data_IF_250152347857
#
_entry.id   IF_250152347857
#
_cell.length_a   1.000
_cell.length_b   1.000
_cell.length_c   1.000
_cell.angle_alpha   90.00
_cell.angle_beta   90.00
_cell.angle_gamma   90.00
#
_symmetry.space_group_name_H-M   'P 1'
#
loop_
_entity.id
_entity.type
_entity.pdbx_description
1 polymer ?
#
# COMPACT_ATOMS: atom_id res chain seq x y z
N UNK A 1 21.11 -4.43 5.05
CA UNK A 1 20.75 -3.64 4.36
C UNK A 1 21.10 -2.18 5.01
N UNK A 2 20.46 -1.53 6.15
CA UNK A 2 20.80 -0.39 6.62
C UNK A 2 22.51 0.06 6.80
N UNK A 3 23.13 -0.93 7.62
CA UNK A 3 24.23 -0.89 7.90
C UNK A 3 25.13 -0.15 5.96
N UNK A 4 25.18 -1.46 5.02
CA UNK A 4 25.53 -1.18 3.62
C UNK A 4 25.49 0.24 3.47
N UNK A 5 23.59 0.93 2.92
CA UNK A 5 23.32 2.19 2.71
C UNK A 5 23.87 3.25 3.99
N UNK A 6 24.34 3.12 4.79
CA UNK A 6 24.61 3.69 5.52
C UNK A 6 26.03 4.35 5.54
N UNK A 7 27.09 2.88 5.23
CA UNK A 7 28.70 2.63 4.95
C UNK A 7 28.56 3.68 3.35
N UNK A 8 28.16 3.28 2.70
CA UNK A 8 27.79 3.97 0.95
C UNK A 8 27.52 5.74 1.07
N UNK A 9 26.59 5.98 1.79
CA UNK A 9 26.42 7.33 1.81
C UNK A 9 27.30 8.15 2.72
N UNK A 10 27.94 7.45 4.02
CA UNK A 10 29.31 8.15 4.38
C UNK A 10 30.43 8.06 3.23
N UNK A 11 30.30 7.13 2.45
CA UNK A 11 31.69 7.13 1.60
C UNK A 11 31.12 7.92 0.10
N UNK A 12 30.17 8.16 0.57
CA UNK A 12 29.63 9.53 -0.90
C UNK A 12 30.73 10.34 -0.65
N UNK A 13 30.90 11.46 -0.07
CA UNK A 13 32.10 12.48 0.27
C UNK A 13 32.96 12.24 -0.93
N UNK A 14 34.12 10.75 -0.51
CA UNK A 14 35.34 10.82 -1.19
C UNK A 14 35.03 9.98 -1.90
N UNK A 15 34.47 9.24 -2.92
CA UNK A 15 34.39 8.73 -4.15
C UNK A 15 33.81 9.37 -5.11
N UNK A 16 34.92 9.24 -5.99
CA UNK A 16 34.42 9.87 -7.88
C UNK A 16 33.23 9.47 -8.40
N UNK A 17 32.19 9.89 -8.49
CA UNK A 17 30.73 9.71 -9.05
C UNK A 17 30.73 8.63 -10.23
N UNK A 18 31.95 8.51 -11.06
CA UNK A 18 32.22 7.31 -11.82
C UNK A 18 32.56 6.15 -11.72
N UNK A 19 31.71 5.46 -10.67
CA UNK A 19 32.67 4.21 -10.77
C UNK A 19 30.93 3.42 -10.55
N UNK A 20 30.54 2.57 -11.63
CA UNK A 20 29.90 1.52 -11.65
C UNK A 20 29.51 0.31 -10.81
N UNK A 21 30.30 0.47 -9.98
CA UNK A 21 30.47 0.01 -8.44
C UNK A 21 29.35 0.29 -7.37
N UNK A 22 29.23 1.61 -7.42
CA UNK A 22 28.06 2.41 -6.36
C UNK A 22 26.93 2.01 -6.28
N UNK A 23 26.31 2.47 -8.17
CA UNK A 23 25.33 2.24 -7.83
C UNK A 23 24.61 1.06 -7.94
N UNK A 24 25.29 -0.44 -7.83
CA UNK A 24 25.41 -1.73 -7.42
C UNK A 24 25.19 -2.34 -6.26
N UNK A 25 26.03 -1.53 -5.32
CA UNK A 25 26.25 -1.14 -3.82
C UNK A 25 24.88 -0.74 -3.18
N UNK A 26 24.43 0.30 -3.70
CA UNK A 26 22.83 0.98 -3.50
C UNK A 26 21.67 0.09 -3.60
N UNK A 27 21.81 -0.42 -4.95
CA UNK A 27 20.49 -1.28 -4.95
C UNK A 27 20.55 -2.66 -4.31
N UNK A 28 21.59 -3.45 -4.07
CA UNK A 28 21.54 -4.66 -3.41
C UNK A 28 21.68 -3.64 -1.75
N UNK A 29 21.44 -2.86 -1.17
CA UNK A 29 20.98 -2.13 0.22
C UNK A 29 19.63 -2.22 0.20
N UNK A 30 19.11 -1.61 -0.82
CA UNK A 30 17.97 -1.72 -1.01
C UNK A 30 17.03 -2.62 -1.02
N UNK A 31 17.19 -3.60 -1.85
CA UNK A 31 16.80 -4.74 -1.89
C UNK A 31 16.73 -5.76 -0.59
N UNK A 32 17.82 -5.61 0.31
CA UNK A 32 17.89 -6.24 1.29
C UNK A 32 16.87 -5.19 2.38
N UNK A 33 16.72 -4.12 2.24
CA UNK A 33 15.83 -3.50 3.36
C UNK A 33 14.73 -3.90 2.71
N UNK A 34 14.06 -4.14 1.49
CA UNK A 34 12.54 -4.65 1.18
C UNK A 34 12.27 -5.71 1.63
N UNK A 35 13.39 -6.86 1.39
CA UNK A 35 13.22 -8.16 1.76
C UNK A 35 13.35 -8.30 3.51
N UNK A 36 14.02 -7.37 4.15
CA UNK A 36 13.50 -7.27 5.87
C UNK A 36 12.75 -7.00 5.98
N UNK A 37 11.79 -5.78 5.60
CA UNK A 37 10.46 -5.23 5.57
C UNK A 37 9.54 -5.88 5.03
N UNK A 38 9.58 -6.43 4.03
CA UNK A 38 8.38 -7.69 3.75
C UNK A 38 8.00 -8.77 4.58
N UNK A 39 9.42 -9.32 5.00
CA UNK A 39 9.00 -10.46 5.75
C UNK A 39 8.80 -10.20 7.41
N UNK A 40 9.24 -9.29 7.87
CA UNK A 40 9.17 -9.18 9.61
C UNK A 40 7.92 -7.97 9.89
N UNK A 41 7.48 -7.20 9.01
CA UNK A 41 6.14 -6.52 9.45
C UNK A 41 4.70 -7.42 9.34
N UNK A 42 4.70 -8.23 8.71
CA UNK A 42 3.78 -9.11 9.24
C UNK A 42 3.63 -10.05 10.50
N UNK A 43 4.78 -10.57 10.07
CA UNK A 43 4.87 -11.69 11.40
C UNK A 43 5.72 -11.23 12.53
N UNK A 44 5.73 -10.33 13.12
CA UNK A 44 6.04 -9.29 14.49
C UNK A 44 4.83 -9.01 15.16
N UNK A 45 3.77 -8.27 14.06
CA UNK A 45 2.48 -8.02 14.58
C UNK A 45 2.08 -9.14 14.80
N UNK A 46 1.77 -10.18 14.45
CA UNK A 46 1.58 -11.82 14.62
C UNK A 46 1.59 -11.92 15.91
N UNK A 47 3.03 -11.87 16.19
CA UNK A 47 4.02 -12.64 17.03
C UNK A 47 3.91 -11.50 18.47
N UNK A 48 3.41 -10.76 18.34
CA UNK A 48 2.76 -9.63 19.67
C UNK A 48 1.51 -10.18 20.09
N UNK A 49 0.52 -10.02 19.04
CA UNK A 49 -0.89 -10.61 19.34
C UNK A 49 -0.66 -11.74 20.11
N UNK A 50 0.01 -12.57 19.26
CA UNK A 50 -0.16 -14.07 20.00
C UNK A 50 0.74 -14.10 21.63
N UNK A 51 1.15 -13.05 22.09
CA UNK A 51 1.62 -12.99 23.66
C UNK A 51 0.56 -13.19 24.13
N UNK A 52 -0.11 -12.23 24.01
CA UNK A 52 -1.16 -11.64 24.67
C UNK A 52 -2.87 -12.52 25.02
N UNK A 53 -2.81 -13.86 23.71
CA UNK A 53 -3.77 -14.71 23.96
C UNK A 53 -3.37 -15.93 24.50
N UNK A 54 -2.14 -16.12 25.21
CA UNK A 54 -1.46 -17.46 25.70
C UNK A 54 -1.71 -16.96 27.73
N UNK A 55 -1.76 -15.47 27.84
CA UNK A 55 -2.53 -15.42 29.20
C UNK A 55 -4.50 -15.87 28.88
N UNK A 56 -4.51 -16.10 28.09
CA UNK A 56 -6.39 -16.12 28.11
C UNK A 56 -6.91 -17.35 28.71
N UNK A 57 -5.76 -18.52 28.49
CA UNK A 57 -5.63 -19.96 28.84
C UNK A 57 -5.88 -20.76 30.03
N UNK A 58 -5.63 -19.53 31.21
CA UNK A 58 -5.68 -19.90 32.61
C UNK A 58 -7.30 -19.18 32.98
N UNK A 59 -8.07 -20.48 33.72
CA UNK A 59 -9.10 -20.75 33.99
C UNK A 59 -9.30 -19.99 34.91
N UNK A 60 -9.55 -18.18 34.92
CA UNK A 60 -9.85 -17.81 35.90
C UNK A 60 -11.00 -16.34 34.95
N UNK A 61 -12.21 -16.92 35.08
CA UNK A 61 -13.37 -15.17 35.04
C UNK A 61 -12.84 -14.24 34.11
N UNK A 62 -13.25 -13.94 33.17
CA UNK A 62 -13.19 -12.63 32.32
C UNK A 62 -13.24 -12.97 31.30
N UNK A 63 -14.45 -13.30 29.70
CA UNK A 63 -14.31 -12.79 29.03
C UNK A 63 -14.17 -11.72 28.05
N UNK A 64 -14.40 -10.62 29.03
CA UNK A 64 -14.49 -8.91 29.11
C UNK A 64 -13.21 -8.33 29.06
N UNK A 65 -12.49 -8.46 30.04
CA UNK A 65 -11.22 -8.04 30.30
C UNK A 65 -10.07 -8.28 29.05
N UNK A 66 -9.90 -9.25 28.10
CA UNK A 66 -8.95 -10.16 27.60
C UNK A 66 -9.17 -8.95 26.50
N UNK A 67 -10.48 -8.78 25.76
CA UNK A 67 -10.58 -8.22 24.79
C UNK A 67 -10.07 -7.16 24.69
N UNK A 68 -10.20 -6.24 26.33
CA UNK A 68 -10.21 -5.07 26.82
C UNK A 68 -8.01 -4.93 26.30
N UNK A 69 -7.63 -5.87 27.11
CA UNK A 69 -6.10 -6.04 26.82
C UNK A 69 -5.25 -6.14 25.57
N UNK A 70 -5.99 -6.68 24.73
CA UNK A 70 -5.58 -6.82 23.26
C UNK A 70 -6.42 -5.62 22.43
N UNK A 71 -7.43 -4.42 22.43
CA UNK A 71 -7.50 -3.68 21.80
C UNK A 71 -6.84 -2.12 22.46
N UNK A 72 -6.49 -2.45 23.45
CA UNK A 72 -5.34 -1.52 24.47
C UNK A 72 -3.74 -1.63 23.71
N UNK A 73 -3.37 -2.70 23.19
CA UNK A 73 -2.44 -3.11 22.77
C UNK A 73 -2.10 -2.63 21.18
N UNK A 74 -3.22 -3.17 20.69
CA UNK A 74 -3.51 -2.94 18.84
C UNK A 74 -3.80 -0.87 18.99
N UNK A 75 -3.97 -0.59 19.72
CA UNK A 75 -4.48 1.51 19.77
C UNK A 75 -3.28 1.84 20.49
N UNK A 76 -2.20 1.49 20.99
CA UNK A 76 -0.69 1.93 21.06
C UNK A 76 0.08 1.47 20.25
N UNK A 77 -0.06 0.09 19.37
CA UNK A 77 0.74 -0.18 18.62
C UNK A 77 0.43 0.94 17.67
N UNK A 78 -0.70 0.77 16.89
CA UNK A 78 -1.20 1.86 15.73
C UNK A 78 -0.63 3.46 16.24
N UNK A 79 -1.17 3.85 17.61
CA UNK A 79 -0.12 5.25 17.99
C UNK A 79 1.27 5.21 18.00
N UNK A 80 2.04 4.08 18.41
CA UNK A 80 3.68 4.02 17.78
C UNK A 80 3.73 4.26 16.41
N UNK A 81 3.04 3.34 15.46
CA UNK A 81 3.44 3.43 13.67
C UNK A 81 2.91 5.15 13.83
N UNK A 82 1.97 5.60 13.89
CA UNK A 82 1.65 7.40 13.58
C UNK A 82 2.95 7.57 13.85
N UNK A 83 3.59 7.95 15.39
CA UNK A 83 4.19 8.93 15.83
C UNK A 83 5.78 9.09 15.11
N UNK A 84 5.71 7.40 15.36
CA UNK A 84 7.73 6.67 13.94
C UNK A 84 7.42 7.35 12.96
N UNK A 85 5.91 7.31 12.34
CA UNK A 85 5.95 7.88 11.04
C UNK A 85 6.23 9.44 10.64
N UNK A 86 5.67 9.73 11.67
CA UNK A 86 5.21 11.57 11.35
C UNK A 86 7.04 11.99 12.00
N UNK A 87 7.55 11.56 12.37
CA UNK A 87 9.20 11.46 12.97
C UNK A 87 10.18 11.24 12.09
N UNK A 88 10.10 10.11 11.75
CA UNK A 88 10.63 10.11 10.37
C UNK A 88 10.33 11.07 9.12
N UNK A 89 9.29 11.39 8.54
CA UNK A 89 8.98 12.17 8.01
C UNK A 89 9.52 13.73 7.95
N UNK A 90 9.66 14.16 9.26
CA UNK A 90 9.96 15.22 9.88
C UNK A 90 11.39 15.24 10.45
N UNK A 91 11.63 14.91 11.09
CA UNK A 91 13.13 15.10 11.86
C UNK A 91 14.37 14.43 11.48
N UNK A 92 13.58 13.34 10.45
CA UNK A 92 14.81 12.32 9.80
C UNK A 92 15.18 12.91 8.30
N UNK A 93 14.16 13.57 7.62
CA UNK A 93 14.01 14.30 6.40
C UNK A 93 15.21 15.50 6.35
N UNK A 94 14.54 15.97 8.07
CA UNK A 94 15.32 17.93 8.05
C UNK A 94 17.00 17.28 8.32
N UNK A 95 17.39 16.33 8.90
CA UNK A 95 18.58 15.79 9.28
C UNK A 95 18.81 15.50 7.62
N UNK A 96 18.05 14.60 6.90
CA UNK A 96 18.99 14.30 5.07
C UNK A 96 19.17 15.51 4.86
N UNK A 97 18.14 16.33 4.68
CA UNK A 97 18.59 17.80 3.92
C UNK A 97 19.39 19.14 4.58
N UNK A 98 19.84 18.68 5.67
CA UNK A 98 20.63 19.87 6.76
C UNK A 98 22.10 19.57 7.02
N UNK A 99 22.13 18.11 7.49
CA UNK A 99 23.25 17.49 7.97
C UNK A 99 23.89 16.31 7.19
N UNK A 100 23.18 15.63 6.58
CA UNK A 100 23.82 14.95 5.54
C UNK A 100 23.36 13.94 5.29
N UNK A 101 23.02 13.40 4.48
CA UNK A 101 22.13 11.21 4.05
C UNK A 101 23.00 10.74 5.04
N UNK A 102 24.59 10.31 5.03
CA UNK A 102 24.92 9.61 6.24
C UNK A 102 24.62 9.72 7.60
N UNK A 103 24.08 10.51 8.49
CA UNK A 103 23.48 11.13 9.29
C UNK A 103 22.17 10.21 9.74
N UNK A 104 21.29 10.69 8.67
CA UNK A 104 19.80 10.49 8.14
C UNK A 104 19.88 8.69 7.83
N UNK A 105 20.86 8.59 7.32
CA UNK A 105 20.47 7.02 7.36
C UNK A 105 21.24 6.11 8.84
N UNK A 106 22.11 6.89 8.85
CA UNK A 106 22.91 6.64 10.49
C UNK A 106 21.66 5.98 12.02
N UNK A 107 20.86 6.99 12.10
CA UNK A 107 19.95 7.09 12.76
C UNK A 107 18.89 6.17 12.28
N UNK A 108 17.83 6.08 11.58
CA UNK A 108 17.50 4.20 11.65
C UNK A 108 18.29 2.97 11.48
N UNK A 109 19.61 3.13 11.61
CA UNK A 109 20.63 1.75 11.55
C UNK A 109 20.65 1.65 12.73
N UNK A 110 20.75 2.46 13.67
CA UNK A 110 20.93 2.26 14.85
C UNK A 110 19.89 2.00 15.78
N UNK A 111 18.89 2.46 15.39
CA UNK A 111 17.29 2.34 15.94
C UNK A 111 17.19 0.78 15.95
N UNK A 112 17.35 0.42 14.06
CA UNK A 112 16.92 -1.14 13.85
C UNK A 112 18.16 -2.13 14.93
N UNK A 113 19.00 -1.91 15.09
CA UNK A 113 20.13 -2.78 15.92
C UNK A 113 19.56 -2.75 17.10
N UNK A 114 19.19 -1.05 17.68
CA UNK A 114 18.55 -1.41 18.95
C UNK A 114 17.46 -2.43 19.41
N UNK A 115 16.50 -2.08 18.16
CA UNK A 115 15.35 -3.02 18.52
C UNK A 115 15.89 -4.55 18.29
N UNK A 116 16.85 -4.58 17.11
CA UNK A 116 17.05 -6.24 17.71
C UNK A 116 17.61 -6.48 18.77
N UNK A 117 18.52 -5.86 19.08
CA UNK A 117 18.97 -6.40 20.60
C UNK A 117 18.14 -6.50 21.50
N UNK A 118 16.68 -5.57 21.64
CA UNK A 118 15.76 -5.72 22.89
C UNK A 118 15.24 -6.95 22.41
N UNK A 119 14.98 -7.34 21.29
CA UNK A 119 14.12 -8.58 20.88
C UNK A 119 14.69 -9.82 21.54
N UNK A 120 16.13 -9.34 21.19
CA UNK A 120 16.79 -10.77 21.37
C UNK A 120 17.05 -10.98 22.51
N UNK A 121 17.17 -9.99 23.74
CA UNK A 121 17.42 -10.01 24.91
C UNK A 121 16.01 -10.15 25.64
N UNK A 122 14.57 -10.50 24.76
CA UNK A 122 13.89 -10.07 25.35
C UNK A 122 13.11 -11.94 25.03
N UNK A 123 13.32 -12.54 24.36
CA UNK A 123 13.57 -14.27 24.21
C UNK A 123 13.24 -15.48 25.23
N UNK A 124 13.99 -14.88 26.63
CA UNK A 124 13.47 -15.66 27.73
C UNK A 124 11.96 -15.72 28.10
N UNK A 125 11.50 -14.36 28.06
CA UNK A 125 10.20 -13.95 28.16
C UNK A 125 8.86 -14.31 27.21
N UNK A 126 9.39 -14.43 26.16
CA UNK A 126 8.36 -14.91 25.25
C UNK A 126 7.90 -16.30 25.22
N UNK A 127 6.60 -16.38 24.51
CA UNK A 127 5.93 -17.97 24.62
C UNK A 127 6.15 -17.98 23.35
N UNK A 128 6.18 -19.51 22.41
CA UNK A 128 6.39 -19.51 21.64
C UNK A 128 4.76 -20.74 21.26
N UNK A 129 4.25 -20.43 19.83
CA UNK A 129 3.14 -21.48 19.96
C UNK A 129 3.99 -22.29 19.01
N UNK A 130 3.40 -23.36 18.87
CA UNK A 130 4.41 -24.49 17.97
C UNK A 130 3.39 -24.05 16.74
N UNK A 131 4.03 -24.12 15.55
CA UNK A 131 3.36 -23.85 13.97
C UNK A 131 2.26 -25.49 13.90
N UNK A 132 1.42 -25.17 13.47
CA UNK A 132 0.61 -25.75 12.33
C UNK A 132 1.07 -26.16 11.21
N UNK A 133 1.55 -27.26 11.01
CA UNK A 133 2.65 -27.38 9.46
C UNK A 133 1.75 -26.87 8.35
N UNK A 134 0.90 -25.72 7.83
CA UNK A 134 0.70 -25.36 6.76
C UNK A 134 1.47 -25.44 5.60
N UNK A 135 1.86 -26.33 5.52
CA UNK A 135 3.04 -26.85 4.19
C UNK A 135 3.16 -25.66 3.17
N UNK A 136 4.72 -25.65 2.70
CA UNK A 136 4.90 -24.64 2.07
C UNK A 136 4.54 -24.80 0.26
N UNK A 137 4.30 -26.30 0.28
CA UNK A 137 3.51 -27.12 -0.91
C UNK A 137 2.33 -26.43 -1.35
N UNK A 138 1.69 -25.83 -0.47
CA UNK A 138 0.26 -25.62 -0.45
C UNK A 138 0.61 -23.62 -2.06
N UNK A 139 1.12 -23.12 -1.66
CA UNK A 139 1.92 -21.56 -2.56
C UNK A 139 2.03 -22.54 -3.75
N UNK A 140 2.98 -23.31 -3.80
CA UNK A 140 3.77 -24.05 -5.29
C UNK A 140 2.25 -24.64 -5.94
N UNK A 141 1.44 -25.35 -5.41
CA UNK A 141 -0.01 -26.10 -5.65
C UNK A 141 -1.22 -24.81 -5.90
N UNK A 142 -1.18 -23.50 -5.95
CA UNK A 142 -1.79 -22.37 -5.38
C UNK A 142 -1.48 -21.67 -6.71
N UNK A 143 -0.07 -21.54 -7.37
CA UNK A 143 0.26 -21.31 -8.26
C UNK A 143 0.15 -21.78 -9.68
N UNK A 144 0.41 -22.81 -9.52
CA UNK A 144 0.45 -24.23 -10.14
C UNK A 144 -1.32 -24.04 -10.86
N UNK A 145 -2.41 -24.12 -9.95
CA UNK A 145 -3.61 -24.42 -10.36
C UNK A 145 -4.02 -23.12 -10.53
N UNK A 146 -3.92 -21.92 -10.99
CA UNK A 146 -4.11 -20.55 -10.72
C UNK A 146 -3.57 -20.52 -12.24
N UNK A 147 -2.11 -20.77 -12.80
CA UNK A 147 -2.01 -21.08 -14.34
C UNK A 147 -2.68 -22.20 -14.84
N UNK A 148 -3.06 -23.12 -14.89
CA UNK A 148 -4.16 -24.24 -15.17
C UNK A 148 -5.52 -23.26 -15.28
N UNK A 149 -5.69 -22.61 -14.79
CA UNK A 149 -7.21 -22.43 -14.62
C UNK A 149 -7.13 -20.78 -15.33
N UNK A 150 -5.95 -20.16 -15.37
CA UNK A 150 -5.80 -19.09 -16.49
C UNK A 150 -5.64 -19.36 -17.49
N UNK A 151 -5.05 -20.12 -17.96
CA UNK A 151 -4.90 -21.50 -19.82
C UNK A 151 -6.07 -22.11 -19.96
N UNK A 152 -6.80 -21.78 -19.07
CA UNK A 152 -8.41 -23.04 -19.39
C UNK A 152 -9.48 -21.75 -19.83
N UNK A 153 -9.01 -20.70 -19.29
CA UNK A 153 -9.80 -19.76 -19.49
C UNK A 153 -10.17 -19.17 -20.71
N UNK A 154 -8.39 -18.77 -21.04
CA UNK A 154 -7.68 -18.22 -21.93
C UNK A 154 -8.00 -19.13 -23.49
N UNK A 155 -7.99 -20.41 -23.20
CA UNK A 155 -8.02 -21.54 -24.54
C UNK A 155 -9.75 -21.43 -24.74
N UNK A 156 -10.99 -20.56 -23.94
CA UNK A 156 -12.04 -20.41 -24.41
C UNK A 156 -12.77 -21.52 -24.01
N UNK A 157 -12.21 -22.36 -22.79
CA UNK A 157 -13.52 -23.49 -22.36
C UNK A 157 -14.47 -22.77 -21.33
N UNK A 158 -15.59 -22.15 -21.89
CA UNK A 158 -17.05 -21.86 -21.01
C UNK A 158 -17.71 -23.01 -20.55
N UNK A 159 -17.85 -23.35 -19.59
CA UNK A 159 -18.65 -24.99 -19.64
C UNK A 159 -20.20 -24.33 -19.30
N UNK A 160 -21.01 -24.04 -20.78
CA UNK A 160 -22.36 -23.91 -21.01
C UNK A 160 -22.95 -24.74 -19.77
N UNK A 161 -24.15 -23.73 -19.14
CA UNK A 161 -25.65 -24.01 -18.29
C UNK A 161 -26.17 -25.36 -19.01
N UNK A 162 -25.89 -26.34 -18.78
CA UNK A 162 -26.97 -27.53 -18.41
C UNK A 162 -26.61 -28.61 -17.63
N UNK A 163 -27.44 -28.65 -16.50
CA UNK A 163 -29.02 -29.00 -16.37
C UNK A 163 -29.39 -28.58 -14.86
N UNK A 164 -30.42 -28.12 -14.82
CA UNK A 164 -30.99 -27.46 -13.28
C UNK A 164 -32.21 -29.10 -13.06
N UNK A 165 -31.22 -29.80 -11.96
CA UNK A 165 -32.17 -30.03 -10.83
C UNK A 165 -30.80 -31.01 -10.42
N UNK A 166 -31.11 -30.64 -8.66
CA UNK A 166 -31.37 -30.75 -7.83
C UNK A 166 -31.50 -29.46 -6.72
N UNK A 167 -32.52 -29.16 -6.75
CA UNK A 167 -32.07 -28.46 -5.80
C UNK A 167 -33.04 -28.82 -4.31
N UNK A 168 -32.09 -29.28 -3.43
CA UNK A 168 -32.41 -29.74 -1.89
C UNK A 168 -31.23 -29.51 -1.36
N UNK A 169 -31.12 -28.64 -0.32
CA UNK A 169 -30.90 -28.92 1.38
C UNK A 169 -29.36 -29.33 1.42
N UNK A 170 -28.75 -28.38 1.82
CA UNK A 170 -28.11 -28.99 3.24
C UNK A 170 -27.07 -27.59 3.71
N UNK A 171 -28.11 -26.31 4.17
CA UNK A 171 -27.57 -26.04 5.40
C UNK A 171 -27.15 -27.18 6.54
N UNK A 172 -26.46 -26.94 7.32
CA UNK A 172 -25.97 -27.27 8.63
C UNK A 172 -25.18 -28.97 8.59
N UNK A 173 -24.10 -28.67 9.00
CA UNK A 173 -23.49 -30.04 9.61
C UNK A 173 -22.19 -29.58 9.79
N UNK A 174 -22.33 -28.90 10.48
CA UNK A 174 -21.06 -28.88 12.26
C UNK A 174 -21.32 -30.45 12.50
N UNK A 175 -20.60 -31.30 12.42
CA UNK A 175 -20.45 -32.01 13.56
C UNK A 175 -18.78 -32.90 13.43
N UNK A 176 -18.90 -33.30 15.05
CA UNK A 176 -17.36 -32.71 15.52
C UNK A 176 -16.36 -33.95 14.62
N UNK A 177 -15.23 -33.77 15.28
CA UNK A 177 -13.94 -34.56 15.13
C UNK A 177 -14.14 -35.92 16.45
N UNK A 178 -13.42 -36.80 15.66
CA UNK A 178 -13.55 -38.42 16.44
C UNK A 178 -14.57 -39.42 15.60
N UNK A 179 -13.92 -40.93 15.07
CA UNK A 179 -13.53 -41.60 15.63
C UNK A 179 -13.17 -42.55 14.39
N UNK A 180 -11.40 -42.97 14.04
CA UNK A 180 -11.60 -44.44 14.04
C UNK A 180 -11.69 -45.28 12.27
N UNK A 181 -10.80 -45.15 11.76
CA UNK A 181 -10.23 -46.42 11.30
C UNK A 181 -10.74 -46.37 9.83
N UNK A 182 -9.45 -46.16 8.43
CA UNK A 182 -9.24 -47.22 7.40
C UNK A 182 -8.13 -45.74 6.52
N UNK A 183 -7.23 -46.40 7.00
CA UNK A 183 -5.48 -45.72 5.99
C UNK A 183 -5.54 -46.18 4.82
N UNK A 184 -6.58 -46.24 3.52
CA UNK A 184 -6.08 -45.70 2.45
C UNK A 184 -7.24 -45.31 1.63
N UNK A 185 -8.35 -44.79 2.20
CA UNK A 185 -9.01 -44.02 1.41
C UNK A 185 -9.07 -42.61 1.61
N UNK A 186 -8.80 -41.83 2.54
CA UNK A 186 -8.40 -40.53 3.08
C UNK A 186 -7.35 -39.62 2.24
N UNK A 187 -6.15 -39.98 1.60
CA UNK A 187 -5.28 -39.52 0.83
C UNK A 187 -5.92 -38.99 -0.33
N UNK A 188 -6.63 -39.86 -1.15
CA UNK A 188 -7.25 -39.92 -2.09
C UNK A 188 -8.01 -38.25 -2.49
N UNK A 189 -9.31 -38.80 -1.09
CA UNK A 189 -10.25 -37.78 -0.64
C UNK A 189 -9.52 -36.67 -0.49
N UNK A 190 -8.50 -36.31 0.42
CA UNK A 190 -8.03 -35.10 0.90
C UNK A 190 -7.65 -34.64 -0.45
N UNK A 191 -6.36 -35.42 -1.50
CA UNK A 191 -6.38 -34.19 -3.15
C UNK A 191 -7.58 -33.89 -3.44
N UNK A 192 -8.71 -34.88 -3.89
CA UNK A 192 -9.56 -34.04 -4.47
C UNK A 192 -10.58 -32.54 -3.59
N UNK A 193 -10.48 -33.07 -2.14
CA UNK A 193 -11.12 -31.75 -1.87
C UNK A 193 -10.08 -30.87 -1.53
N UNK A 194 -9.01 -30.55 -1.40
CA UNK A 194 -7.86 -29.98 -1.88
C UNK A 194 -8.41 -29.43 -2.91
N UNK A 195 -8.04 -30.03 -4.54
CA UNK A 195 -8.02 -28.86 -5.59
C UNK A 195 -9.66 -28.29 -5.67
N UNK A 196 -10.31 -29.02 -5.00
CA UNK A 196 -11.69 -28.12 -5.00
C UNK A 196 -11.74 -26.92 -4.22
N UNK A 197 -11.30 -27.12 -2.93
CA UNK A 197 -10.89 -25.85 -2.53
C UNK A 197 -9.97 -24.90 -3.24
N UNK A 198 -9.09 -25.23 -3.58
CA UNK A 198 -7.80 -24.48 -4.51
C UNK A 198 -9.15 -23.83 -5.68
N UNK A 199 -10.20 -24.54 -6.64
CA UNK A 199 -10.47 -24.19 -7.28
C UNK A 199 -11.22 -22.83 -6.93
N UNK A 200 -12.26 -22.81 -5.72
CA UNK A 200 -12.86 -21.90 -5.33
C UNK A 200 -11.87 -21.19 -5.04
N UNK A 201 -11.03 -20.47 -4.66
CA UNK A 201 -9.91 -20.21 -4.47
C UNK A 201 -9.62 -19.10 -5.62
N UNK A 202 -9.35 -20.05 -6.65
CA UNK A 202 -9.09 -19.01 -8.23
C UNK A 202 -10.39 -18.66 -8.47
N UNK A 203 -11.26 -19.19 -8.51
CA UNK A 203 -12.65 -18.56 -8.61
C UNK A 203 -12.99 -17.33 -7.96
N UNK A 204 -12.56 -16.77 -6.83
CA UNK A 204 -12.99 -15.90 -6.16
C UNK A 204 -12.06 -15.03 -6.31
N UNK A 205 -10.96 -15.08 -6.27
CA UNK A 205 -9.51 -14.72 -7.16
C UNK A 205 -10.14 -13.52 -8.14
N UNK A 206 -10.62 -14.83 -9.33
CA UNK A 206 -10.68 -14.76 -10.97
C UNK A 206 -11.96 -13.01 -10.49
N UNK A 207 -12.83 -13.48 -9.92
CA UNK A 207 -14.10 -12.27 -9.49
C UNK A 207 -13.73 -11.09 -9.17
N UNK A 208 -12.76 -10.84 -7.85
CA UNK A 208 -11.92 -9.44 -7.77
C UNK A 208 -11.27 -9.05 -8.49
N UNK A 209 -10.63 -9.54 -9.32
CA UNK A 209 -9.39 -8.95 -10.66
C UNK A 209 -9.92 -7.78 -10.76
N UNK A 210 -10.92 -7.78 -11.99
CA UNK A 210 -11.45 -6.42 -12.77
C UNK A 210 -11.79 -5.33 -11.52
N UNK A 211 -11.80 -5.33 -10.53
CA UNK A 211 -12.27 -4.42 -9.32
C UNK A 211 -10.79 -3.79 -9.28
N UNK A 212 -9.89 -5.11 -8.96
CA UNK A 212 -8.49 -4.82 -8.47
C UNK A 212 -8.11 -3.92 -9.48
N UNK A 213 -7.70 -4.13 -10.71
CA UNK A 213 -6.79 -3.63 -11.92
C UNK A 213 -7.51 -2.23 -11.95
N UNK A 214 -8.75 -2.01 -11.43
CA UNK A 214 -9.05 -0.69 -11.46
C UNK A 214 -8.86 0.42 -10.28
N UNK A 215 -8.29 -0.07 -9.34
CA UNK A 215 -7.34 0.50 -8.01
C UNK A 215 -6.03 0.68 -8.16
N UNK A 216 -5.65 0.01 -9.25
CA UNK A 216 -3.94 0.22 -9.76
C UNK A 216 -3.45 1.55 -10.00
N UNK A 217 -4.56 2.53 -10.62
CA UNK A 217 -4.24 3.45 -10.64
C UNK A 217 -4.36 4.46 -9.49
N UNK A 218 -5.05 4.35 -8.60
CA UNK A 218 -5.05 4.95 -6.92
C UNK A 218 -3.77 4.46 -6.56
N UNK A 219 -3.12 3.01 -6.78
CA UNK A 219 -1.27 3.01 -5.94
C UNK A 219 -0.74 3.64 -7.00
N UNK A 220 -0.60 3.66 -8.02
CA UNK A 220 0.25 4.40 -8.75
C UNK A 220 0.46 6.28 -8.20
N UNK A 221 -0.89 7.00 -8.22
CA UNK A 221 -0.62 7.77 -7.25
C UNK A 221 -0.48 8.65 -6.59
N UNK A 222 -0.04 7.47 -5.07
CA UNK A 222 0.22 7.14 -4.30
C UNK A 222 1.62 7.55 -4.15
N UNK A 223 2.51 6.77 -5.35
CA UNK A 223 3.55 6.77 -5.18
C UNK A 223 4.54 8.01 -5.88
N UNK A 224 3.71 8.48 -6.01
CA UNK A 224 4.49 9.78 -6.50
C UNK A 224 4.71 11.32 -4.79
N UNK A 225 3.79 11.20 -3.77
CA UNK A 225 4.54 11.72 -2.73
C UNK A 225 5.93 11.88 -2.39
N UNK A 226 6.13 10.38 -2.45
CA UNK A 226 7.51 10.37 -2.04
C UNK A 226 8.80 10.39 -3.38
N UNK A 227 8.39 11.13 -4.85
CA UNK A 227 9.00 10.73 -5.55
C UNK A 227 8.67 12.03 -6.60
N UNK A 228 8.02 12.37 -7.37
CA UNK A 228 7.94 13.46 -7.92
C UNK A 228 7.69 14.91 -7.45
N UNK A 229 6.90 14.79 -6.44
CA UNK A 229 6.07 15.95 -5.56
C UNK A 229 7.46 16.46 -4.69
N UNK A 230 8.22 15.45 -3.86
CA UNK A 230 9.15 15.80 -3.80
C UNK A 230 10.01 16.66 -4.59
N UNK A 231 10.40 16.22 -5.16
CA UNK A 231 11.53 16.47 -7.13
C UNK A 231 10.83 17.76 -6.88
N UNK A 232 9.64 18.53 -7.25
CA UNK A 232 8.87 19.59 -7.38
C UNK A 232 9.29 20.46 -6.65
N UNK A 233 9.15 20.24 -5.28
CA UNK A 233 9.01 20.86 -3.82
C UNK A 233 10.56 21.45 -3.74
N UNK A 234 11.66 20.42 -4.11
CA UNK A 234 12.83 21.12 -4.08
C UNK A 234 13.20 22.11 -4.76
N UNK A 235 12.39 22.79 -6.24
CA UNK A 235 12.36 23.77 -6.88
C UNK A 235 11.97 24.87 -6.62
N UNK A 236 10.86 24.86 -5.54
CA UNK A 236 9.89 25.73 -4.29
C UNK A 236 10.61 26.36 -3.66
N UNK A 237 10.09 27.76 -3.31
CA UNK A 237 10.35 28.70 -1.67
C UNK A 237 10.25 27.61 -0.96
N UNK A 238 10.98 27.43 0.02
CA UNK A 238 10.89 26.58 1.43
C UNK A 238 10.80 27.15 2.90
N UNK A 239 10.81 28.34 2.38
CA UNK A 239 11.48 29.22 3.50
C UNK A 239 10.31 29.42 4.50
N UNK A 240 10.03 29.40 5.91
CA UNK A 240 9.15 29.90 6.93
C UNK A 240 9.87 30.74 7.54
N UNK A 241 9.40 31.78 7.25
CA UNK A 241 10.31 33.41 7.67
C UNK A 241 11.41 33.15 7.31
N UNK A 242 12.34 33.90 8.11
CA UNK A 242 13.67 34.52 7.63
C UNK A 242 14.76 33.36 7.53
N UNK A 243 14.72 32.46 8.74
CA UNK A 243 15.23 31.37 8.91
C UNK A 243 15.62 29.91 8.57
N UNK A 244 14.26 30.16 8.71
CA UNK A 244 13.99 28.13 8.91
C UNK A 244 13.27 27.78 7.05
N UNK A 245 14.23 26.73 6.22
CA UNK A 245 13.81 25.90 5.58
C UNK A 245 13.63 24.66 5.69
N UNK A 246 12.17 24.49 5.38
CA UNK A 246 11.45 23.17 5.33
C UNK A 246 12.20 22.14 4.27
N UNK A 247 12.33 20.76 4.65
CA UNK A 247 12.63 19.71 3.83
C UNK A 247 11.85 19.73 3.03
N UNK A 248 11.60 19.48 1.85
CA UNK A 248 10.60 18.90 0.58
C UNK A 248 9.61 17.83 1.18
N UNK A 249 10.39 16.80 1.56
CA UNK A 249 9.79 15.75 2.08
C UNK A 249 8.99 15.62 2.91
N UNK A 250 9.25 17.03 3.67
CA UNK A 250 8.53 16.89 5.30
C UNK A 250 7.21 16.97 4.56
N UNK A 251 6.40 17.40 3.58
CA UNK A 251 5.25 17.60 3.11
C UNK A 251 4.69 16.44 3.33
N UNK A 252 5.10 15.21 3.43
CA UNK A 252 4.60 14.24 2.82
C UNK A 252 3.85 13.97 4.37
N UNK A 253 4.04 14.44 5.79
CA UNK A 253 3.68 14.33 6.73
C UNK A 253 2.39 15.03 6.70
N UNK A 254 2.13 15.52 5.68
CA UNK A 254 0.17 16.40 5.39
C UNK A 254 -0.26 14.82 5.37
N UNK A 255 -0.12 13.99 4.97
CA UNK A 255 -1.08 13.00 4.56
C UNK A 255 -1.47 12.83 5.70
N UNK A 256 -0.22 11.82 6.74
CA UNK A 256 -0.17 11.28 7.82
C UNK A 256 -0.93 11.98 8.59
N UNK A 257 -1.01 13.38 8.76
CA UNK A 257 -1.53 14.63 9.67
C UNK A 257 -2.99 14.41 9.35
N UNK A 258 -3.47 14.58 7.90
CA UNK A 258 -4.96 14.31 7.61
C UNK A 258 -5.77 13.13 7.78
N UNK A 259 -5.42 11.95 7.89
CA UNK A 259 -5.38 10.72 8.81
C UNK A 259 -5.23 10.62 9.68
N UNK A 260 -4.65 10.49 10.54
CA UNK A 260 -4.49 10.88 12.04
C UNK A 260 -5.72 11.57 12.76
N UNK A 261 -5.81 13.14 11.98
CA UNK A 261 -7.14 14.15 12.48
C UNK A 261 -8.21 13.75 11.92
N UNK A 262 -8.66 13.33 10.53
CA UNK A 262 -9.49 13.17 10.02
C UNK A 262 -10.32 11.29 10.00
N UNK A 263 -9.70 10.76 10.35
CA UNK A 263 -10.11 9.24 10.91
C UNK A 263 -11.00 8.69 11.90
N UNK A 264 -10.53 9.58 13.36
CA UNK A 264 -11.70 9.69 14.30
C UNK A 264 -13.21 10.25 13.69
N UNK A 265 -12.96 11.69 13.24
CA UNK A 265 -13.90 12.22 12.41
C UNK A 265 -14.62 11.43 11.14
N UNK A 266 -14.60 10.50 10.66
CA UNK A 266 -14.83 9.55 9.82
C UNK A 266 -15.59 8.73 10.54
N UNK A 267 -15.14 8.06 11.82
CA UNK A 267 -15.91 7.20 12.44
C UNK A 267 -17.53 8.26 13.13
N UNK A 268 -16.93 9.29 14.18
CA UNK A 268 -17.79 10.21 14.83
C UNK A 268 -19.01 10.73 13.65
N UNK A 269 -18.43 11.18 12.39
CA UNK A 269 -19.40 12.26 11.87
C UNK A 269 -19.46 12.16 10.92
N UNK A 270 -18.94 11.25 9.70
CA UNK A 270 -19.41 10.68 8.81
C UNK A 270 -20.16 9.47 8.37
N UNK A 271 -19.71 8.49 9.32
CA UNK A 271 -20.69 7.27 9.30
C UNK A 271 -21.93 7.64 9.76
N UNK A 272 -22.76 8.25 11.06
CA UNK A 272 -23.82 8.76 11.39
C UNK A 272 -24.44 9.53 10.17
N UNK A 273 -23.68 10.00 9.93
CA UNK A 273 -24.04 11.44 8.67
C UNK A 273 -24.69 10.40 7.38
N UNK A 274 -23.70 9.92 7.05
CA UNK A 274 -24.05 8.71 5.56
C UNK A 274 -25.27 7.99 6.14
N UNK A 275 -25.52 7.65 6.97
CA UNK A 275 -26.95 6.92 7.59
C UNK A 275 -27.65 7.77 7.35
N UNK A 276 -27.50 9.00 8.08
CA UNK A 276 -28.78 10.23 8.12
C UNK A 276 -29.36 10.30 6.37
N UNK A 277 -28.22 10.72 5.57
CA UNK A 277 -28.56 10.95 4.24
C UNK A 277 -28.82 9.76 3.42
N UNK A 278 -28.52 8.24 3.61
CA UNK A 278 -28.72 7.11 2.77
C UNK A 278 -30.18 6.54 3.64
N UNK A 279 -30.34 6.93 4.66
CA UNK A 279 -31.56 6.47 4.99
C UNK A 279 -31.44 4.69 5.30
N UNK A 280 -30.23 3.93 5.47
CA UNK A 280 -29.99 2.90 5.47
C UNK A 280 -29.04 2.56 6.70
N UNK A 281 -29.15 1.10 7.40
CA UNK A 281 -28.55 0.68 8.20
C UNK A 281 -27.21 0.57 8.58
N UNK A 282 -26.67 0.27 7.42
CA UNK A 282 -25.12 0.26 6.61
C UNK A 282 -24.36 1.75 6.11
N UNK A 283 -25.49 2.83 6.00
CA UNK A 283 -24.92 3.88 5.45
C UNK A 283 -24.61 3.54 4.15
N UNK A 284 -23.32 4.32 3.56
CA UNK A 284 -22.49 4.14 1.86
C UNK A 284 -22.00 2.89 2.67
N UNK A 285 -22.23 2.71 1.00
CA UNK A 285 -21.26 1.27 0.32
C UNK A 285 -19.82 1.16 0.30
N UNK A 286 -19.57 0.49 0.57
CA UNK A 286 -18.18 0.05 0.47
C UNK A 286 -17.67 0.50 -0.63
N UNK A 287 -17.54 0.25 -1.78
CA UNK A 287 -17.94 0.44 -3.31
C UNK A 287 -18.18 1.58 -3.40
N UNK A 288 -19.00 2.47 -2.72
CA UNK A 288 -19.17 3.84 -3.12
C UNK A 288 -18.05 4.80 -2.61
N UNK A 289 -17.51 4.36 -1.11
CA UNK A 289 -16.38 5.01 -0.17
C UNK A 289 -15.22 4.76 -1.18
N UNK A 290 -14.93 3.47 -2.16
CA UNK A 290 -13.96 3.35 -2.64
C UNK A 290 -13.76 4.27 -3.95
N UNK A 291 -14.85 4.91 -4.65
CA UNK A 291 -15.40 5.30 -5.75
C UNK A 291 -15.13 7.04 -5.44
N UNK A 292 -15.20 7.24 -3.86
CA UNK A 292 -15.71 8.97 -3.63
C UNK A 292 -13.77 8.55 -3.21
N UNK A 293 -13.10 7.95 -2.91
CA UNK A 293 -11.39 8.31 -2.95
C UNK A 293 -11.08 8.37 -3.77
N UNK A 294 -11.32 7.37 -4.86
CA UNK A 294 -10.63 7.45 -6.60
C UNK A 294 -10.81 8.77 -6.72
N UNK A 295 -12.19 9.17 -6.49
CA UNK A 295 -12.33 10.60 -7.19
C UNK A 295 -11.29 11.60 -6.78
N UNK A 296 -10.97 11.86 -5.27
CA UNK A 296 -10.54 12.57 -4.87
C UNK A 296 -9.25 12.65 -4.96
N UNK A 297 -8.36 11.64 -5.39
CA UNK A 297 -6.97 11.14 -5.31
C UNK A 297 -7.32 11.64 -7.15
N UNK A 298 -8.19 11.68 -7.99
CA UNK A 298 -8.38 12.39 -9.37
C UNK A 298 -8.19 13.91 -9.26
N UNK A 299 -8.83 14.48 -8.13
CA UNK A 299 -8.95 15.86 -8.20
C UNK A 299 -7.51 16.07 -7.44
N UNK A 300 -6.97 15.55 -6.83
CA UNK A 300 -5.76 15.67 -6.24
C UNK A 300 -4.49 15.84 -7.85
N UNK A 301 -4.66 15.35 -8.46
CA UNK A 301 -3.75 15.07 -9.39
C UNK A 301 -4.11 16.59 -10.56
N UNK A 302 -5.24 16.80 -10.70
CA UNK A 302 -5.85 17.99 -11.57
C UNK A 302 -5.15 19.03 -10.30
N UNK A 303 -5.14 18.93 -9.00
CA UNK A 303 -4.54 20.47 -8.52
C UNK A 303 -3.02 20.16 -8.82
N UNK A 304 -2.20 18.72 -8.52
CA UNK A 304 -0.93 18.91 -8.91
C UNK A 304 -0.52 19.26 -10.39
N UNK A 305 -1.10 19.15 -10.98
CA UNK A 305 -1.11 19.56 -12.67
C UNK A 305 -1.38 20.92 -12.33
N UNK A 306 -2.05 21.54 -12.25
CA UNK A 306 -2.34 22.66 -12.15
C UNK A 306 -0.96 24.13 -11.43
N UNK A 307 -0.68 23.41 -10.19
CA UNK A 307 0.20 23.72 -9.45
C UNK A 307 1.81 23.78 -9.86
N UNK A 308 1.77 22.24 -10.72
CA UNK A 308 3.21 22.43 -11.96
C UNK A 308 3.41 23.08 -13.26
N UNK A 309 2.51 23.50 -13.69
CA UNK A 309 1.88 24.18 -14.71
C UNK A 309 2.36 25.68 -14.27
N UNK A 310 1.62 25.78 -13.38
CA UNK A 310 1.93 27.36 -12.84
C UNK A 310 4.01 27.73 -12.31
N UNK A 311 4.35 26.50 -11.59
CA UNK A 311 5.65 26.82 -11.44
C UNK A 311 6.56 26.88 -12.86
N UNK A 312 6.15 26.02 -13.55
CA UNK A 312 6.94 26.14 -15.27
C UNK A 312 6.86 27.30 -15.56
N UNK A 313 5.45 28.05 -15.48
CA UNK A 313 5.03 29.70 -16.43
C UNK A 313 6.10 30.46 -15.68
N UNK A 314 6.12 30.78 -14.12
CA UNK A 314 7.16 31.23 -13.47
C UNK A 314 8.49 31.28 -13.52
N UNK A 315 8.74 30.22 -14.16
CA UNK A 315 10.67 29.43 -14.40
C UNK A 315 10.75 30.21 -15.41
N UNK A 316 9.89 29.85 -16.26
CA UNK A 316 10.41 30.37 -17.47
C UNK A 316 10.66 31.96 -17.89
N UNK A 317 9.85 32.61 -17.54
CA UNK A 317 9.50 34.15 -17.42
C UNK A 317 11.02 34.19 -16.31
N UNK A 318 11.46 33.94 -15.56
CA UNK A 318 12.42 34.33 -14.40
C UNK A 318 13.71 34.31 -15.66
N UNK A 319 14.28 33.61 -16.69
CA UNK A 319 14.92 33.44 -17.44
C UNK A 319 17.01 33.60 -16.48
N UNK A 320 16.52 32.76 -15.38
CA UNK A 320 17.26 32.94 -14.27
C UNK A 320 18.58 31.88 -14.60
N UNK A 321 19.43 31.23 -13.60
CA UNK A 321 20.44 30.20 -13.49
C UNK A 321 19.78 28.99 -12.67
N UNK A 322 20.23 27.86 -13.30
CA UNK A 322 19.54 26.47 -13.08
C UNK A 322 19.44 26.49 -11.27
N UNK A 323 20.07 26.61 -10.40
CA UNK A 323 20.14 26.65 -9.43
C UNK A 323 18.96 27.78 -8.13
N UNK A 324 18.41 28.44 -8.58
CA UNK A 324 17.64 29.70 -8.74
C UNK A 324 16.05 28.83 -8.39
N UNK A 325 15.77 29.31 -6.70
CA UNK A 325 14.19 28.71 -6.66
C UNK A 325 12.99 29.50 -6.87
N UNK A 326 12.08 28.44 -7.70
CA UNK A 326 10.94 29.56 -8.14
C UNK A 326 10.66 30.28 -7.32
N UNK A 327 9.89 31.81 -6.83
CA UNK A 327 9.38 32.20 -6.05
C UNK A 327 7.90 31.71 -5.51
N UNK A 328 7.53 30.32 -5.99
CA UNK A 328 6.45 29.69 -5.31
C UNK A 328 6.46 29.06 -4.36
N UNK A 329 5.46 29.52 -3.04
CA UNK A 329 6.05 29.11 -2.13
C UNK A 329 5.25 26.98 -2.00
N UNK A 330 6.10 26.64 -1.40
CA UNK A 330 5.88 24.74 -1.27
C UNK A 330 4.85 25.09 -1.07
N UNK A 331 3.64 25.75 0.01
CA UNK A 331 2.77 25.13 0.48
C UNK A 331 1.31 25.33 -0.65
N UNK A 332 2.14 25.68 -1.62
CA UNK A 332 1.00 25.16 -2.91
C UNK A 332 0.92 24.33 -3.19
N UNK A 333 1.63 23.19 -2.78
CA UNK A 333 1.77 21.61 -2.83
C UNK A 333 0.72 21.01 -2.00
N UNK A 334 0.13 21.68 -0.74
CA UNK A 334 -0.44 20.92 0.44
C UNK A 334 -1.46 20.68 0.16
N UNK A 335 -3.05 21.22 -0.96
CA UNK A 335 -3.87 20.92 -1.14
C UNK A 335 -3.96 19.50 -1.60
N UNK A 336 -2.54 19.13 -2.28
CA UNK A 336 -2.49 17.79 -3.34
C UNK A 336 -2.34 16.81 -2.47
N UNK A 337 -1.34 16.93 -1.31
CA UNK A 337 -0.91 16.03 0.39
C UNK A 337 -2.36 15.87 0.99
N UNK A 338 -2.93 16.86 1.30
CA UNK A 338 -4.23 17.08 1.70
C UNK A 338 -5.22 16.04 1.19
N UNK A 339 -5.33 16.38 0.32
CA UNK A 339 -6.22 15.29 -0.62
C UNK A 339 -5.79 13.69 -0.75
N UNK A 340 -4.83 13.64 -0.93
CA UNK A 340 -4.80 12.04 -0.97
C UNK A 340 -4.94 11.80 0.82
N UNK A 341 -4.41 12.79 1.69
CA UNK A 341 -4.95 11.86 2.90
C UNK A 341 -6.05 11.75 3.28
N UNK A 342 -7.03 12.29 2.77
CA UNK A 342 -8.50 12.30 2.69
C UNK A 342 -9.08 10.89 1.72
N UNK A 343 -8.44 10.99 0.82
CA UNK A 343 -8.77 9.98 -0.32
C UNK A 343 -8.17 8.70 0.43
N UNK A 344 -7.50 8.70 0.76
CA UNK A 344 -6.29 7.16 1.92
C UNK A 344 -7.69 6.58 2.69
N UNK A 345 -8.16 7.63 3.36
CA UNK A 345 -8.95 6.84 4.41
C UNK A 345 -10.64 6.34 3.95
N UNK A 346 -11.02 6.76 2.87
CA UNK A 346 -12.22 6.08 2.00
C UNK A 346 -11.73 5.23 0.79
N UNK A 347 -10.48 5.11 0.04
CA UNK A 347 -10.19 4.12 -0.67
C UNK A 347 -9.29 2.84 -0.29
N UNK A 348 -8.87 3.56 0.85
CA UNK A 348 -7.77 1.85 1.49
C UNK A 348 -8.90 1.24 2.86
N UNK A 349 -9.41 1.68 3.61
CA UNK A 349 -10.70 1.38 4.06
C UNK A 349 -10.84 0.40 3.61
N UNK A 350 -11.74 1.45 2.63
CA UNK A 350 -13.17 0.29 1.24
C UNK A 350 -12.38 -0.64 1.40
N UNK A 351 -11.46 -1.07 0.46
CA UNK A 351 -10.87 -1.74 -0.20
C UNK A 351 -10.27 -2.70 1.10
N UNK A 352 -9.09 -2.59 2.24
CA UNK A 352 -9.53 -3.45 3.23
C UNK A 352 -11.02 -4.32 3.60
N UNK A 353 -12.13 -3.78 3.97
CA UNK A 353 -13.27 -4.33 4.24
C UNK A 353 -14.35 -4.78 2.81
N UNK A 354 -13.46 -4.42 1.92
CA UNK A 354 -14.32 -5.08 0.38
C UNK A 354 -13.62 -6.53 0.24
N UNK A 355 -12.12 -6.41 0.28
CA UNK A 355 -11.13 -8.03 0.04
C UNK A 355 -11.57 -8.83 0.95
N UNK A 356 -11.88 -8.14 2.23
CA UNK A 356 -11.87 -8.95 3.59
C UNK A 356 -13.39 -9.73 3.31
N UNK A 357 -14.67 -8.96 3.21
CA UNK A 357 -15.79 -9.68 3.22
C UNK A 357 -16.16 -10.60 1.88
N UNK A 358 -15.36 -10.11 0.31
CA UNK A 358 -15.77 -11.16 -0.22
C UNK A 358 -15.04 -12.74 -0.74
N UNK A 359 -14.07 -12.40 0.10
CA UNK A 359 -13.55 -13.84 0.59
C UNK A 359 -13.99 -14.75 1.33
N UNK A 360 -14.31 -16.19 1.34
CA UNK A 360 -14.54 -17.02 2.53
C UNK A 360 -13.95 -16.77 3.82
N UNK A 361 -14.32 -17.48 4.78
CA UNK A 361 -13.80 -17.19 5.70
C UNK A 361 -12.57 -17.93 6.11
N UNK A 362 -12.16 -19.26 5.89
CA UNK A 362 -11.04 -19.75 5.84
C UNK A 362 -9.80 -19.57 4.69
N UNK A 363 -10.15 -17.81 3.84
CA UNK A 363 -9.79 -17.33 2.82
C UNK A 363 -9.15 -15.55 3.39
N UNK A 364 -9.92 -15.21 4.51
CA UNK A 364 -9.34 -13.94 5.01
C UNK A 364 -8.01 -13.67 4.90
N UNK A 365 -7.07 -14.28 4.84
CA UNK A 365 -5.07 -14.08 4.84
C UNK A 365 -5.37 -13.59 2.84
N UNK A 366 -6.22 -14.23 2.43
CA UNK A 366 -5.97 -14.12 0.82
C UNK A 366 -6.52 -12.50 0.22
N UNK A 367 -7.43 -12.29 1.31
CA UNK A 367 -8.03 -10.90 1.22
C UNK A 367 -7.38 -9.75 1.35
N UNK A 368 -6.14 -9.77 2.20
CA UNK A 368 -5.17 -9.06 2.52
C UNK A 368 -4.18 -8.70 1.54
N UNK A 369 -3.65 -10.26 1.93
CA UNK A 369 -2.82 -10.23 0.50
C UNK A 369 -3.42 -9.57 -1.02
N UNK A 370 -4.53 -9.57 -1.13
CA UNK A 370 -5.31 -9.05 -2.46
C UNK A 370 -5.58 -7.41 -2.36
N UNK A 371 -5.51 -6.86 -1.06
CA UNK A 371 -5.22 -5.65 -0.78
C UNK A 371 -3.90 -4.96 -0.85
N UNK A 372 -3.10 -5.57 -0.18
CA UNK A 372 -1.52 -4.89 -0.21
C UNK A 372 -1.02 -5.28 -1.83
N UNK A 373 -1.63 -5.98 -2.02
CA UNK A 373 -1.01 -6.65 -3.11
C UNK A 373 -1.18 -5.25 -4.22
N UNK A 374 -2.47 -4.66 -4.44
CA UNK A 374 -2.62 -3.15 -5.12
C UNK A 374 -1.62 -2.34 -5.07
N UNK A 375 -1.37 -2.34 -3.73
CA UNK A 375 -0.20 -1.40 -4.13
C UNK A 375 1.16 -1.80 -4.69
N UNK A 376 1.42 -2.96 -4.29
CA UNK A 376 3.10 -3.77 -4.90
C UNK A 376 2.59 -3.84 -6.26
N UNK A 377 1.90 -4.00 -6.89
CA UNK A 377 1.46 -4.17 -8.26
C UNK A 377 1.62 -2.89 -8.92
N UNK A 378 0.93 -1.81 -8.58
CA UNK A 378 0.75 -0.06 -8.47
C UNK A 378 2.25 0.60 -8.49
N UNK A 379 2.99 -0.02 -8.03
CA UNK A 379 4.36 0.71 -8.23
C UNK A 379 5.04 0.34 -9.25
N UNK A 380 5.08 -1.31 -9.52
CA UNK A 380 5.43 -2.00 -11.10
C UNK A 380 4.99 -1.20 -12.24
N UNK A 381 3.76 -0.74 -12.21
CA UNK A 381 3.24 -0.11 -13.30
C UNK A 381 2.84 1.17 -13.14
N UNK A 382 3.59 1.99 -11.95
CA UNK A 382 4.13 3.84 -12.20
C UNK A 382 5.38 3.55 -12.76
N UNK A 383 6.44 2.62 -12.30
CA UNK A 383 7.90 2.04 -13.18
C UNK A 383 7.59 2.50 -14.36
N UNK A 384 6.55 1.10 -15.02
CA UNK A 384 6.29 0.93 -16.55
C UNK A 384 5.61 2.21 -17.23
N UNK A 385 4.93 3.13 -16.50
CA UNK A 385 4.30 4.41 -17.03
C UNK A 385 5.43 5.04 -17.41
N UNK A 386 6.12 5.53 -16.37
CA UNK A 386 7.61 6.11 -16.65
C UNK A 386 8.42 6.25 -17.79
N UNK A 387 8.63 4.09 -17.76
CA UNK A 387 9.07 3.99 -19.00
C UNK A 387 8.70 4.18 -19.92
N UNK A 388 7.70 3.71 -20.19
CA UNK A 388 6.55 4.02 -21.83
C UNK A 388 6.50 5.64 -22.12
N UNK A 389 6.22 6.55 -20.72
CA UNK A 389 6.13 7.97 -21.30
C UNK A 389 7.53 8.15 -21.87
N UNK A 390 8.64 7.79 -21.50
CA UNK A 390 9.97 8.04 -21.48
C UNK A 390 10.10 7.48 -23.19
N UNK A 391 10.09 6.36 -23.32
CA UNK A 391 10.04 5.74 -24.75
C UNK A 391 9.52 6.28 -25.70
N UNK A 392 8.42 6.81 -25.59
CA UNK A 392 7.41 7.35 -26.16
C UNK A 392 7.72 9.08 -26.58
N UNK A 393 8.05 9.72 -25.75
CA UNK A 393 8.80 11.34 -25.81
C UNK A 393 9.79 11.19 -26.50
N UNK A 394 10.83 10.01 -26.07
CA UNK A 394 12.78 10.69 -26.82
C UNK A 394 12.15 10.15 -28.09
N UNK A 395 11.49 10.19 -28.64
CA UNK A 395 11.88 9.17 -30.10
C UNK A 395 11.46 10.51 -31.04
N UNK A 396 11.30 11.94 -30.85
CA UNK A 396 10.69 12.71 -32.00
C UNK A 396 11.69 14.57 -31.53
N UNK A 397 12.39 14.32 -32.42
CA UNK A 397 13.31 15.27 -32.56
C UNK A 397 14.29 16.02 -31.00
N UNK A 398 14.59 17.03 -31.31
CA UNK A 398 15.75 18.04 -30.06
C UNK A 398 15.15 18.11 -28.69
N UNK A 399 13.67 17.51 -28.71
CA UNK A 399 12.59 18.06 -27.32
C UNK A 399 13.06 16.87 -26.54
N UNK A 400 13.32 17.04 -25.44
CA UNK A 400 13.68 16.16 -24.55
C UNK A 400 12.37 15.93 -23.68
N UNK A 401 12.60 14.73 -23.02
CA UNK A 401 11.48 14.03 -22.47
C UNK A 401 10.88 14.42 -21.58
N UNK A 402 9.71 14.35 -21.34
CA UNK A 402 9.02 14.53 -20.31
C UNK A 402 9.48 14.65 -19.08
N UNK A 403 10.56 13.64 -18.58
CA UNK A 403 11.35 13.47 -17.31
C UNK A 403 12.73 14.18 -18.34
N UNK A 404 13.15 15.12 -17.33
CA UNK A 404 14.64 15.77 -17.27
C UNK A 404 15.24 15.81 -15.69
N UNK A 405 16.11 16.14 -15.62
CA UNK A 405 17.04 16.07 -14.59
C UNK A 405 16.67 17.48 -14.18
N UNK A 406 16.78 18.65 -15.22
CA UNK A 406 16.34 20.17 -14.80
C UNK A 406 14.82 19.95 -14.84
N UNK A 407 14.34 20.04 -14.07
CA UNK A 407 12.74 20.53 -13.29
C UNK A 407 12.26 21.63 -14.42
N UNK A 408 13.23 22.73 -14.93
CA UNK A 408 12.70 23.74 -15.89
C UNK A 408 11.99 23.55 -16.97
N UNK A 409 13.09 21.97 -17.44
CA UNK A 409 12.63 21.64 -19.12
C UNK A 409 11.45 20.19 -18.70
N UNK A 410 11.80 19.87 -17.45
CA UNK A 410 11.15 18.75 -17.23
C UNK A 410 9.30 19.20 -17.30
N UNK A 411 8.64 18.46 -18.11
CA UNK A 411 7.16 18.65 -18.51
C UNK A 411 6.51 17.69 -17.32
N UNK A 412 6.56 17.63 -15.95
CA UNK A 412 5.67 17.10 -14.74
C UNK A 412 4.06 17.19 -14.89
N UNK A 413 3.78 18.59 -15.32
CA UNK A 413 3.02 19.22 -15.44
C UNK A 413 1.74 18.04 -16.79
N UNK A 414 2.55 17.75 -17.76
CA UNK A 414 1.71 16.59 -18.89
C UNK A 414 1.84 14.97 -18.34
N UNK A 415 2.76 15.05 -17.42
CA UNK A 415 2.61 13.55 -16.68
C UNK A 415 1.69 13.71 -15.66
N UNK A 416 1.81 14.55 -14.92
CA UNK A 416 0.19 14.59 -14.03
C UNK A 416 -1.32 14.80 -14.52
N UNK A 417 -1.29 15.79 -15.75
CA UNK A 417 -2.23 15.30 -16.58
C UNK A 417 -2.68 13.91 -16.93
N UNK A 418 -1.68 13.32 -17.61
CA UNK A 418 -1.69 12.00 -17.95
C UNK A 418 -2.31 10.99 -17.03
N UNK A 419 -2.00 11.03 -15.77
CA UNK A 419 -2.50 10.36 -14.45
C UNK A 419 -3.79 10.70 -14.18
N UNK A 420 -4.26 11.87 -14.32
CA UNK A 420 -5.43 12.59 -14.12
C UNK A 420 -6.04 12.16 -14.95
N UNK A 421 -5.86 11.94 -16.24
CA UNK A 421 -6.86 11.38 -17.10
C UNK A 421 -6.95 9.91 -17.30
N UNK A 422 -6.17 9.01 -16.96
CA UNK A 422 -6.21 7.63 -16.65
C UNK A 422 -6.77 7.07 -15.53
N UNK A 423 -6.41 8.02 -14.33
CA UNK A 423 -7.54 7.47 -13.13
C UNK A 423 -9.10 7.89 -13.22
N UNK A 424 -9.16 9.12 -14.08
CA UNK A 424 -10.12 9.27 -13.82
C UNK A 424 -11.02 8.22 -15.07
N UNK A 425 -11.08 7.68 -16.37
CA UNK A 425 -11.11 6.84 -17.01
C UNK A 425 -11.18 5.43 -16.01
N UNK A 426 -9.96 5.11 -15.09
CA UNK A 426 -10.38 4.07 -14.29
C UNK A 426 -11.21 4.15 -13.11
N UNK A 427 -12.07 5.53 -12.72
CA UNK A 427 -12.73 5.30 -12.02
C UNK A 427 -14.57 5.53 -12.71
N UNK A 428 -14.21 5.79 -14.04
CA UNK A 428 -15.86 5.30 -14.88
C UNK A 428 -15.99 3.77 -15.33
N UNK A 429 -14.38 3.56 -15.50
CA UNK A 429 -14.58 2.01 -15.29
C UNK A 429 -14.83 1.47 -14.03
N UNK A 430 -14.25 1.44 -12.98
CA UNK A 430 -14.85 1.12 -11.87
C UNK A 430 -16.28 1.00 -11.54
N UNK A 431 -16.79 3.01 -11.42
CA UNK A 431 -18.64 2.98 -11.18
C UNK A 431 -18.92 1.93 -12.34
N UNK A 432 -18.73 1.78 -13.47
CA UNK A 432 -19.80 0.78 -14.59
C UNK A 432 -18.99 -0.86 -13.73
N UNK A 433 -18.46 -1.43 -13.40
CA UNK A 433 -18.40 -2.66 -13.42
C UNK A 433 -19.10 -2.80 -11.71
N UNK A 434 -19.27 -1.59 -10.79
CA UNK A 434 -19.63 -1.49 -9.84
C UNK A 434 -20.96 -1.93 -9.97
N UNK A 435 -21.88 -1.18 -10.99
CA UNK A 435 -23.14 -1.55 -11.18
C UNK A 435 -23.85 -3.30 -12.14
N UNK A 436 -22.76 -4.15 -12.22
CA UNK A 436 -23.07 -5.13 -13.16
C UNK A 436 -22.01 -6.23 -11.62
N UNK A 437 -21.51 -6.06 -11.04
CA UNK A 437 -20.89 -6.42 -9.46
C UNK A 437 -22.16 -6.85 -8.89
N UNK A 438 -22.34 -8.44 -8.96
CA UNK A 438 -23.75 -8.95 -7.50
C UNK A 438 -22.51 -9.15 -6.68
N UNK A 439 -22.85 -8.79 -5.65
CA UNK A 439 -22.64 -8.84 -3.86
C UNK A 439 -22.35 -10.47 -3.68
N UNK A 440 -21.76 -11.28 -3.19
CA UNK A 440 -21.57 -12.27 -2.31
C UNK A 440 -22.85 -11.76 -1.49
N UNK A 441 -24.04 -12.16 -1.65
CA UNK A 441 -24.99 -12.41 -0.01
C UNK A 441 -25.03 -13.62 0.44
#
# INVERSE_FOLDING_TARGET
>A
GLLALTSTALEWPWVPMNRVGFSSSLFWSLYLISLGQGGYNPSLQAFGADQLEIEDELPCSKSDQSSDKKSIFFQWWYFGICTGSLLGVTIVSYIQDTLGWGLGFAIPTIAMVTSIAFFSCGRRFYAFKQATSLDMKSFENIFQILRATASRIINGGIPSSTNKSDSVELELQEKPLCQQGQNGIEVLNENSNKSIYLLEIAKVALRLMPIWTMLLMFAVIFQLPATFFTKQGMTMRRNIGSHFKIPPATLQSAITISIILLMPLYDVFFIPFARFITRSEKGITVMQRMGIGMFLSVIAMVFAAVVETKRLEISRNMGGPESQSVPLSIFWLLPQYILLGISDIFTVVGMQEFFYTEVPVSMRTMGIALYTSVFGVGSFLSALLISLVEHFTSSRGERHSWFSDDMREARLDKYYWLLAFTSALSLVTFTILCRYYNQRT
#
